data_IF_180086454651
#
_entry.id   IF_180086454651
#
_cell.length_a   1.000
_cell.length_b   1.000
_cell.length_c   1.000
_cell.angle_alpha   90.00
_cell.angle_beta   90.00
_cell.angle_gamma   90.00
#
_symmetry.space_group_name_H-M   'P 1'
#
loop_
_entity.id
_entity.type
_entity.pdbx_description
1 polymer ?
#
# COMPACT_ATOMS: atom_id res chain seq x y z
N UNK A 1 8.10 8.93 2.70
CA UNK A 1 7.65 9.84 4.54
C UNK A 1 6.43 11.03 3.78
N UNK A 2 5.98 11.19 4.38
CA UNK A 2 4.78 11.84 3.69
C UNK A 2 4.77 13.65 5.23
N UNK A 3 4.74 14.70 4.97
CA UNK A 3 5.26 15.77 5.43
C UNK A 3 3.57 16.39 5.65
N UNK A 4 2.81 16.55 6.86
CA UNK A 4 1.73 17.13 7.07
C UNK A 4 1.38 18.60 7.77
N UNK A 5 2.35 18.92 8.01
CA UNK A 5 2.63 20.60 8.58
C UNK A 5 2.26 21.45 8.16
N UNK A 6 1.63 21.13 7.03
CA UNK A 6 0.29 22.06 6.07
C UNK A 6 -1.41 22.25 7.13
N UNK A 7 -1.58 21.11 7.41
CA UNK A 7 -2.57 21.09 8.39
C UNK A 7 -2.72 21.15 9.46
N UNK A 8 -3.20 22.67 9.85
CA UNK A 8 -3.72 23.35 11.11
C UNK A 8 -3.92 22.70 12.20
N UNK A 9 -3.55 22.86 13.43
CA UNK A 9 -3.85 22.05 14.61
C UNK A 9 -5.63 22.10 14.55
N UNK A 10 -6.14 23.01 14.20
CA UNK A 10 -7.51 23.06 14.47
C UNK A 10 -8.50 22.67 13.70
N UNK A 11 -7.73 22.03 12.58
CA UNK A 11 -8.64 21.47 11.42
C UNK A 11 -8.77 20.30 11.86
N UNK A 12 -10.17 19.79 11.15
CA UNK A 12 -10.84 18.53 12.02
C UNK A 12 -10.84 18.65 10.57
N UNK A 13 -9.53 16.63 10.38
CA UNK A 13 -9.55 16.22 9.05
C UNK A 13 -11.18 15.35 9.02
N UNK A 14 -11.94 15.12 8.02
CA UNK A 14 -12.58 14.14 7.52
C UNK A 14 -12.45 12.73 6.85
N UNK A 15 -11.38 13.28 6.59
CA UNK A 15 -10.77 11.75 5.50
C UNK A 15 -9.56 11.99 4.80
N UNK A 16 -9.29 10.93 4.34
CA UNK A 16 -7.60 10.96 3.82
C UNK A 16 -7.16 10.11 2.98
N UNK A 17 -6.81 10.12 1.49
CA UNK A 17 -6.57 9.09 0.79
C UNK A 17 -5.26 9.22 0.04
N UNK A 18 -4.52 8.28 -0.19
CA UNK A 18 -3.31 7.79 -0.66
C UNK A 18 -3.82 7.63 -1.98
N UNK A 19 -3.28 8.27 -2.95
CA UNK A 19 -3.41 8.00 -4.48
C UNK A 19 -2.24 7.41 -5.10
N UNK A 20 -2.20 6.13 -5.75
CA UNK A 20 -0.98 5.68 -6.38
C UNK A 20 -1.55 5.53 -7.96
N UNK A 21 -0.67 5.75 -8.75
CA UNK A 21 -0.53 5.56 -10.23
C UNK A 21 -0.17 4.51 -10.39
N UNK A 22 -0.68 3.27 -11.10
CA UNK A 22 -0.28 1.83 -11.61
C UNK A 22 0.01 2.15 -13.00
N UNK A 23 1.08 1.55 -13.53
CA UNK A 23 1.34 1.53 -14.74
C UNK A 23 1.02 0.15 -15.50
N UNK A 24 0.68 0.22 -16.43
CA UNK A 24 0.51 -1.13 -17.14
C UNK A 24 1.66 -2.00 -17.83
N UNK A 25 2.34 -3.09 -17.45
CA UNK A 25 3.16 -3.66 -17.64
C UNK A 25 3.14 -4.36 -19.08
N UNK A 26 3.45 -4.08 -20.06
CA UNK A 26 3.52 -4.45 -21.34
C UNK A 26 3.32 -6.08 -21.88
N UNK A 27 2.22 -5.69 -22.16
CA UNK A 27 2.19 -7.57 -22.75
C UNK A 27 3.02 -8.63 -23.66
N UNK A 28 4.58 -8.36 -23.29
CA UNK A 28 5.54 -9.02 -24.23
C UNK A 28 5.85 -10.38 -23.54
N UNK A 29 5.23 -10.47 -22.07
CA UNK A 29 5.73 -11.40 -21.42
C UNK A 29 4.12 -11.82 -20.69
N UNK A 30 3.28 -11.67 -21.57
CA UNK A 30 1.58 -11.76 -20.64
C UNK A 30 1.29 -12.91 -21.93
N UNK A 31 1.61 -13.53 -23.11
CA UNK A 31 1.33 -14.34 -23.97
C UNK A 31 1.15 -15.89 -23.56
N UNK A 32 1.52 -16.12 -22.30
CA UNK A 32 1.20 -17.18 -21.44
C UNK A 32 0.44 -17.51 -20.58
N UNK A 33 -0.47 -16.30 -20.03
CA UNK A 33 -0.95 -15.98 -18.92
C UNK A 33 -2.56 -16.03 -19.67
N UNK A 34 -3.78 -16.66 -19.13
CA UNK A 34 -4.91 -16.75 -19.94
C UNK A 34 -5.18 -15.51 -19.04
N UNK A 35 -6.82 -15.33 -20.15
CA UNK A 35 -7.04 -13.91 -20.19
C UNK A 35 -7.58 -13.50 -18.93
N UNK A 36 -7.90 -13.98 -17.79
CA UNK A 36 -8.94 -14.17 -17.13
C UNK A 36 -7.75 -13.81 -15.31
N UNK A 37 -6.33 -13.93 -15.84
CA UNK A 37 -5.95 -14.28 -14.66
C UNK A 37 -4.21 -13.38 -14.27
N UNK A 38 -4.75 -12.07 -14.82
CA UNK A 38 -3.49 -11.36 -13.76
C UNK A 38 -3.73 -10.30 -12.80
N UNK A 39 -4.42 -10.34 -11.68
CA UNK A 39 -5.06 -9.77 -10.28
C UNK A 39 -3.76 -9.56 -9.45
N UNK A 40 -3.66 -8.33 -9.15
CA UNK A 40 -2.59 -7.92 -8.39
C UNK A 40 -3.54 -7.20 -6.66
N UNK A 41 -2.77 -7.74 -5.46
CA UNK A 41 -3.42 -7.19 -4.66
C UNK A 41 -2.32 -6.26 -4.20
N UNK A 42 -2.89 -5.22 -4.08
CA UNK A 42 -1.98 -3.92 -3.59
C UNK A 42 -2.50 -3.66 -2.15
N UNK A 43 -1.87 -3.74 -1.16
CA UNK A 43 -2.24 -3.86 0.65
C UNK A 43 -1.16 -2.49 1.01
N UNK A 44 -2.08 -1.41 1.88
CA UNK A 44 -1.00 -0.24 2.24
C UNK A 44 -1.50 -0.44 3.69
N UNK A 45 -0.19 -0.14 4.43
CA UNK A 45 -0.22 -0.60 6.24
C UNK A 45 0.22 1.07 6.53
N UNK A 46 0.28 1.32 7.61
CA UNK A 46 0.78 2.41 8.44
C UNK A 46 2.09 1.70 9.10
N UNK A 47 2.80 2.01 9.15
CA UNK A 47 4.35 1.91 9.88
C UNK A 47 3.86 2.26 11.05
N UNK A 48 3.87 1.37 12.34
CA UNK A 48 3.84 1.92 13.89
C UNK A 48 5.14 1.94 14.75
N UNK A 49 6.13 2.12 14.08
CA UNK A 49 7.63 2.41 14.58
C UNK A 49 8.57 2.31 13.77
N UNK A 50 9.50 3.26 14.50
CA UNK A 50 11.24 3.10 13.42
C UNK A 50 11.19 1.91 12.63
N UNK A 51 11.63 1.76 11.29
CA UNK A 51 11.99 0.41 10.63
C UNK A 51 13.04 0.42 11.35
N UNK A 52 13.33 -1.52 11.96
CA UNK A 52 15.09 -1.80 12.42
C UNK A 52 15.28 -2.45 11.11
N UNK A 53 16.36 -3.08 10.77
CA UNK A 53 17.38 -3.91 9.61
C UNK A 53 16.09 -5.42 9.79
N UNK A 54 15.60 -5.83 9.35
CA UNK A 54 14.85 -6.93 9.07
C UNK A 54 13.48 -6.81 10.44
N UNK A 55 13.05 -6.01 10.35
CA UNK A 55 11.81 -5.93 11.52
C UNK A 55 10.96 -4.40 10.93
N UNK A 56 9.78 -4.60 10.36
CA UNK A 56 9.13 -3.94 10.27
C UNK A 56 7.72 -4.16 11.08
N UNK A 57 7.08 -3.50 11.83
CA UNK A 57 5.69 -3.25 12.40
C UNK A 57 4.52 -2.48 11.88
N UNK A 58 4.23 -3.25 11.09
CA UNK A 58 2.81 -2.63 10.75
C UNK A 58 1.38 -2.75 10.83
N UNK A 59 0.46 -1.91 10.40
CA UNK A 59 -0.75 -2.15 10.81
C UNK A 59 -1.58 -2.17 9.37
N UNK A 60 -2.67 -3.24 8.26
CA UNK A 60 -3.35 -2.76 7.25
C UNK A 60 -4.44 -1.95 7.67
N UNK A 61 -4.36 -0.89 6.40
CA UNK A 61 -5.14 0.23 6.24
C UNK A 61 -6.00 -0.02 5.69
N UNK A 62 -5.77 -0.19 4.06
CA UNK A 62 -6.78 -0.98 3.16
C UNK A 62 -5.84 -1.72 2.11
N UNK A 63 -6.65 -2.45 1.23
CA UNK A 63 -6.53 -3.28 0.09
C UNK A 63 -7.43 -3.35 -0.81
N UNK A 64 -7.00 -3.55 -2.05
CA UNK A 64 -7.97 -4.19 -3.34
C UNK A 64 -6.59 -4.50 -4.18
N UNK A 65 -7.87 -5.51 -5.08
CA UNK A 65 -7.67 -6.02 -6.03
C UNK A 65 -7.57 -5.28 -7.59
N UNK A 66 -6.65 -5.16 -8.13
CA UNK A 66 -6.87 -4.46 -9.38
C UNK A 66 -6.13 -5.89 -10.60
N UNK A 67 -6.74 -5.18 -11.45
CA UNK A 67 -6.26 -5.82 -12.80
C UNK A 67 -5.12 -5.07 -13.45
N UNK A 68 -3.98 -6.21 -13.82
CA UNK A 68 -3.05 -5.43 -14.70
C UNK A 68 -2.78 -4.84 -15.92
N UNK A 69 -4.06 -4.79 -16.92
CA UNK A 69 -4.18 -4.32 -18.03
C UNK A 69 -4.62 -2.90 -18.43
N UNK A 70 -4.64 -2.20 -17.10
CA UNK A 70 -4.95 -0.98 -17.51
C UNK A 70 -3.80 0.05 -16.84
N UNK A 71 -3.70 1.74 -17.44
CA UNK A 71 -2.94 2.55 -16.37
C UNK A 71 -3.53 3.41 -15.92
N UNK A 72 -4.06 3.42 -14.56
CA UNK A 72 -5.04 4.12 -13.48
C UNK A 72 -4.61 4.62 -12.31
N UNK A 73 -5.28 5.66 -11.60
CA UNK A 73 -5.13 5.81 -10.09
C UNK A 73 -5.88 5.01 -9.52
N UNK A 74 -5.43 4.56 -8.13
CA UNK A 74 -6.15 3.99 -7.33
C UNK A 74 -6.02 4.65 -5.66
N UNK A 75 -7.02 5.00 -5.32
CA UNK A 75 -7.19 5.83 -4.30
C UNK A 75 -7.45 4.66 -2.96
N UNK A 76 -6.70 5.48 -1.76
CA UNK A 76 -6.67 4.26 -0.56
C UNK A 76 -7.12 4.89 0.31
N UNK A 77 -7.71 4.29 1.49
CA UNK A 77 -8.29 5.13 2.47
C UNK A 77 -6.97 5.07 3.42
N UNK A 78 -6.78 6.15 3.94
CA UNK A 78 -5.56 6.34 4.69
C UNK A 78 -5.96 7.16 6.01
N UNK A 79 -7.49 7.79 6.31
CA UNK A 79 -7.90 8.06 7.19
C UNK A 79 -7.57 7.66 8.60
N UNK A 80 -7.72 6.93 8.90
CA UNK A 80 -7.17 6.27 10.44
C UNK A 80 -5.69 6.73 10.72
N UNK A 81 -4.78 6.41 9.80
CA UNK A 81 -3.31 6.69 10.05
C UNK A 81 -3.41 7.98 10.60
N UNK A 82 -3.53 9.05 9.21
CA UNK A 82 -3.41 10.73 9.36
C UNK A 82 -4.05 10.85 10.67
N UNK A 83 -5.16 10.67 10.96
CA UNK A 83 -5.70 11.12 12.07
C UNK A 83 -5.37 10.89 13.32
N UNK A 84 -4.32 9.95 13.66
CA UNK A 84 -3.63 9.57 14.31
C UNK A 84 -2.57 10.36 14.47
N UNK A 85 -1.81 10.49 13.38
CA UNK A 85 -0.81 11.64 13.21
C UNK A 85 -0.69 13.00 13.67
N UNK A 86 -1.95 13.67 13.03
CA UNK A 86 -2.06 14.32 13.35
C UNK A 86 -3.26 15.19 14.53
N UNK A 87 -4.30 14.72 14.87
CA UNK A 87 -5.25 14.60 16.13
C UNK A 87 -4.51 13.88 17.23
N UNK A 88 -4.10 12.81 17.20
CA UNK A 88 -3.47 11.93 18.59
C UNK A 88 -1.93 12.51 18.24
N UNK A 89 -1.57 13.02 17.98
CA UNK A 89 -0.11 13.94 17.61
C UNK A 89 1.29 12.27 17.93
N UNK A 90 0.10 10.82 17.57
CA UNK A 90 1.15 10.51 17.85
C UNK A 90 2.51 10.41 16.29
N UNK A 91 3.59 9.91 16.03
CA UNK A 91 4.67 9.75 15.56
C UNK A 91 4.53 9.42 13.88
N UNK A 92 4.64 10.05 12.80
CA UNK A 92 4.33 9.87 11.61
C UNK A 92 5.61 8.73 11.07
N UNK A 93 5.45 7.26 11.08
CA UNK A 93 6.85 6.59 10.94
C UNK A 93 6.30 6.63 9.41
N UNK A 94 5.05 6.83 8.78
CA UNK A 94 4.90 6.37 7.03
C UNK A 94 3.83 5.24 6.42
N UNK A 95 4.22 5.40 5.46
CA UNK A 95 3.22 4.38 4.83
C UNK A 95 4.41 2.92 4.40
N UNK A 96 3.80 2.02 4.35
CA UNK A 96 4.10 0.44 3.48
C UNK A 96 3.21 -0.07 2.51
N UNK A 97 3.54 0.37 1.49
CA UNK A 97 2.97 -0.52 0.48
C UNK A 97 3.06 -2.30 -0.22
N UNK A 98 2.02 -2.41 -0.15
CA UNK A 98 3.11 -4.22 -0.73
C UNK A 98 2.08 -4.81 -2.12
N UNK A 99 2.39 -5.03 -2.96
CA UNK A 99 1.96 -6.08 -4.47
C UNK A 99 2.21 -7.31 -4.55
N UNK A 100 1.15 -7.61 -4.53
CA UNK A 100 1.16 -9.27 -4.25
C UNK A 100 0.14 -9.72 -5.71
N UNK A 101 1.07 -10.57 -6.89
CA UNK A 101 0.87 -11.19 -7.48
C UNK A 101 0.18 -12.10 -7.46
N UNK A 102 -1.20 -12.24 -7.55
CA UNK A 102 -2.11 -13.64 -7.34
C UNK A 102 -2.16 -15.16 -7.82
N UNK A 103 -1.74 -14.96 -9.16
CA UNK A 103 -1.56 -15.60 -10.38
C UNK A 103 -0.26 -16.21 -10.90
N UNK A 104 0.92 -15.86 -10.17
CA UNK A 104 2.57 -16.01 -10.39
C UNK A 104 2.79 -16.90 -9.43
N UNK A 105 3.23 -17.98 -9.58
CA UNK A 105 3.49 -19.31 -8.71
C UNK A 105 4.94 -18.60 -8.03
N UNK A 106 5.08 -18.51 -6.77
CA UNK A 106 6.15 -18.28 -6.42
C UNK A 106 7.30 -19.42 -6.40
N UNK A 107 7.99 -18.87 -7.98
CA UNK A 107 9.71 -19.33 -7.95
C UNK A 107 10.09 -18.81 -6.14
N UNK A 108 10.28 -19.46 -5.71
CA UNK A 108 10.87 -18.91 -4.45
C UNK A 108 11.34 -18.01 -3.98
N UNK A 109 10.87 -17.58 -2.64
CA UNK A 109 12.02 -17.26 -1.40
C UNK A 109 11.22 -17.15 -0.44
N UNK A 110 11.50 -17.20 1.00
CA UNK A 110 10.90 -17.28 2.32
C UNK A 110 10.43 -18.21 3.15
N UNK A 111 11.02 -19.03 3.45
CA UNK A 111 10.59 -19.80 4.75
C UNK A 111 10.83 -19.24 6.11
N UNK A 112 9.80 -18.68 6.69
CA UNK A 112 9.57 -18.18 8.04
C UNK A 112 9.54 -19.77 8.75
N UNK A 113 10.52 -20.38 9.58
CA UNK A 113 10.71 -20.90 10.50
C UNK A 113 10.01 -20.55 12.10
N UNK A 114 9.23 -20.50 12.93
CA UNK A 114 8.88 -19.87 14.13
C UNK A 114 9.74 -20.47 15.41
#
# INVERSE_FOLDING_TARGET
MFNLSSIPEDELLSSAELRLYRHQIDEAIADAISDDQALHRINVYEVLKAPRPGQLITQLLDTRLVRHNASRWESFDVSPAVLRWTRERLPNYGLAVEVLHLNQTPRHQGRHVR
#
